data_IF_531783537483
#
_entry.id   IF_531783537483
#
_cell.length_a   1.000
_cell.length_b   1.000
_cell.length_c   1.000
_cell.angle_alpha   90.00
_cell.angle_beta   90.00
_cell.angle_gamma   90.00
#
_symmetry.space_group_name_H-M   'P 1'
#
loop_
_entity.id
_entity.type
_entity.pdbx_description
1 polymer ?
#
# COMPACT_ATOMS: atom_id res chain seq x y z
N UNK A 1 -26.39 6.84 -7.87
CA UNK A 1 -24.62 7.10 -7.00
C UNK A 1 -24.76 8.22 -7.42
N UNK A 2 -24.62 9.94 -7.27
CA UNK A 2 -24.08 10.86 -7.78
C UNK A 2 -22.40 10.86 -7.56
N UNK A 3 -21.65 11.27 -8.51
CA UNK A 3 -19.88 11.95 -8.15
C UNK A 3 -20.14 13.11 -8.67
N UNK A 4 -18.69 13.76 -7.60
CA UNK A 4 -18.49 15.18 -7.56
C UNK A 4 -17.67 15.26 -8.87
N UNK A 5 -18.06 16.44 -9.52
CA UNK A 5 -17.42 16.72 -10.96
C UNK A 5 -15.97 17.13 -10.25
N UNK A 6 -15.02 16.72 -10.55
CA UNK A 6 -13.41 16.88 -10.15
C UNK A 6 -13.14 18.27 -10.28
N UNK A 7 -13.61 18.92 -11.31
CA UNK A 7 -13.48 20.66 -11.81
C UNK A 7 -14.31 21.11 -10.40
N UNK A 8 -15.39 21.10 -9.87
CA UNK A 8 -16.22 21.40 -8.51
C UNK A 8 -15.32 21.21 -7.36
N UNK A 9 -14.98 20.09 -7.34
CA UNK A 9 -14.19 19.21 -6.07
C UNK A 9 -13.26 20.25 -6.09
N UNK A 10 -12.38 20.53 -7.11
CA UNK A 10 -11.19 21.29 -7.16
C UNK A 10 -11.39 23.04 -6.77
N UNK A 11 -12.17 23.41 -7.46
CA UNK A 11 -12.59 24.75 -7.73
C UNK A 11 -13.44 25.75 -6.21
N UNK A 12 -14.22 24.47 -5.98
CA UNK A 12 -15.13 25.02 -4.68
C UNK A 12 -14.91 24.52 -3.48
N UNK A 13 -14.58 23.40 -3.28
CA UNK A 13 -13.88 22.79 -1.92
C UNK A 13 -12.49 22.34 -1.31
N UNK A 14 -11.87 21.81 -2.20
CA UNK A 14 -10.18 21.60 -2.16
C UNK A 14 -9.70 23.04 -1.68
N UNK A 15 -9.70 23.98 -2.96
CA UNK A 15 -9.12 25.46 -2.47
C UNK A 15 -9.11 26.07 -1.39
N UNK A 16 -10.42 26.02 -0.73
CA UNK A 16 -11.07 26.57 0.53
C UNK A 16 -10.73 25.13 1.68
N UNK A 17 -11.33 24.20 1.77
CA UNK A 17 -11.44 23.05 3.13
C UNK A 17 -9.71 22.76 3.05
N UNK A 18 -8.66 22.45 2.07
CA UNK A 18 -7.39 22.30 2.43
C UNK A 18 -6.86 23.07 3.27
N UNK A 19 -6.58 24.62 2.78
CA UNK A 19 -6.06 25.62 4.13
C UNK A 19 -6.40 25.66 5.42
N UNK A 20 -8.04 25.49 5.52
CA UNK A 20 -8.97 25.35 6.58
C UNK A 20 -8.40 24.00 7.61
N UNK A 21 -7.69 22.84 7.14
CA UNK A 21 -7.34 21.65 7.54
C UNK A 21 -6.37 22.06 7.96
N UNK A 22 -5.20 23.02 7.15
CA UNK A 22 -3.56 23.23 7.51
C UNK A 22 -4.07 24.09 8.50
N UNK A 23 -4.82 24.95 8.96
CA UNK A 23 -4.33 26.52 9.67
C UNK A 23 -4.74 25.23 11.54
N UNK A 24 -5.51 24.10 11.14
CA UNK A 24 -5.89 23.53 12.37
C UNK A 24 -4.75 22.55 13.04
N UNK A 25 -3.21 22.96 12.17
CA UNK A 25 -2.42 22.18 12.27
C UNK A 25 -2.10 21.02 11.87
N UNK A 26 -2.69 20.36 10.67
CA UNK A 26 -2.13 19.02 10.55
C UNK A 26 -1.29 19.56 9.06
N UNK A 27 -0.16 18.51 8.90
CA UNK A 27 0.94 18.62 8.37
C UNK A 27 1.88 17.36 8.01
N UNK A 28 2.39 17.04 7.26
CA UNK A 28 2.96 16.20 6.43
C UNK A 28 2.28 14.91 5.43
N UNK A 29 2.16 13.84 5.74
CA UNK A 29 1.19 13.35 4.47
C UNK A 29 -0.35 13.31 5.28
N UNK A 30 -0.86 13.94 4.27
CA UNK A 30 -2.48 13.95 4.16
C UNK A 30 -2.96 13.24 3.51
N UNK A 31 -3.74 12.63 3.96
CA UNK A 31 -4.71 11.64 2.98
C UNK A 31 -5.49 11.42 2.50
N UNK A 32 -6.53 11.27 1.33
CA UNK A 32 -7.74 11.48 0.63
C UNK A 32 -7.81 10.15 0.27
N UNK A 33 -9.27 9.65 0.97
CA UNK A 33 -9.99 8.45 0.52
C UNK A 33 -10.19 8.05 -0.35
N UNK A 34 -9.96 7.01 -1.37
CA UNK A 34 -10.70 6.57 -2.30
C UNK A 34 -10.17 7.29 -3.71
N UNK A 35 -9.68 8.41 -3.56
CA UNK A 35 -9.58 9.54 -4.16
C UNK A 35 -8.77 9.10 -6.13
N UNK A 36 -7.90 8.10 -5.47
CA UNK A 36 -6.57 7.95 -7.16
C UNK A 36 -6.88 6.63 -7.31
N UNK A 37 -7.85 5.70 -6.42
CA UNK A 37 -8.09 4.66 -6.80
C UNK A 37 -9.40 4.45 -7.77
N UNK A 38 -10.09 5.30 -8.33
CA UNK A 38 -11.49 5.38 -9.43
C UNK A 38 -10.89 6.40 -10.46
N UNK A 39 -11.23 5.94 -11.36
CA UNK A 39 -10.75 6.77 -12.90
C UNK A 39 -11.55 7.79 -12.58
N UNK A 40 -10.85 8.92 -13.39
CA UNK A 40 -12.00 10.21 -13.25
C UNK A 40 -13.14 10.19 -14.66
N UNK A 41 -14.56 10.00 -13.92
CA UNK A 41 -15.60 10.26 -14.84
C UNK A 41 -15.67 11.69 -15.58
N UNK A 42 -16.55 11.32 -16.94
CA UNK A 42 -16.60 12.63 -17.21
C UNK A 42 -18.29 12.85 -16.51
N UNK A 43 -17.93 14.86 -16.60
CA UNK A 43 -18.74 15.94 -16.14
C UNK A 43 -19.94 16.16 -17.79
N UNK A 44 -21.13 15.96 -17.13
CA UNK A 44 -22.01 15.91 -18.53
C UNK A 44 -23.09 17.05 -18.11
N UNK A 45 -22.57 18.15 -16.85
CA UNK A 45 -23.40 19.34 -15.87
C UNK A 45 -23.37 20.66 -17.02
N UNK A 46 -23.90 20.81 -18.09
CA UNK A 46 -23.40 21.84 -19.66
C UNK A 46 -23.13 23.11 -18.65
N UNK A 47 -23.12 23.18 -17.30
CA UNK A 47 -22.66 24.08 -16.41
C UNK A 47 -20.98 24.70 -16.95
N UNK A 48 -20.33 23.15 -16.57
CA UNK A 48 -18.95 22.92 -16.58
C UNK A 48 -19.19 21.16 -16.60
N UNK A 49 -18.72 21.22 -18.03
CA UNK A 49 -18.77 19.98 -18.66
C UNK A 49 -17.55 19.61 -18.86
N UNK A 50 -17.10 18.04 -18.49
CA UNK A 50 -15.26 17.79 -18.45
C UNK A 50 -15.63 16.04 -19.21
N UNK A 51 -14.58 16.28 -20.31
CA UNK A 51 -14.40 14.59 -20.44
C UNK A 51 -13.35 14.07 -19.34
N UNK A 52 -13.41 12.96 -19.61
CA UNK A 52 -12.70 12.11 -18.48
C UNK A 52 -10.78 12.71 -19.18
N UNK A 53 -10.22 12.98 -19.68
CA UNK A 53 -8.72 13.22 -19.56
C UNK A 53 -9.14 15.11 -18.64
N UNK A 54 -10.04 15.70 -18.96
CA UNK A 54 -10.18 16.94 -17.97
C UNK A 54 -10.51 16.70 -16.62
N UNK A 55 -11.39 15.93 -16.37
CA UNK A 55 -11.30 15.25 -14.88
C UNK A 55 -10.66 14.41 -14.37
N UNK A 56 -9.82 13.98 -15.01
CA UNK A 56 -8.01 13.55 -14.74
C UNK A 56 -7.31 14.67 -14.39
N UNK A 57 -6.81 15.35 -15.46
CA UNK A 57 -6.41 16.75 -14.40
C UNK A 57 -6.62 17.77 -13.10
N UNK A 58 -8.04 17.54 -12.85
CA UNK A 58 -8.71 18.61 -12.37
C UNK A 58 -8.36 17.36 -10.88
N UNK A 59 -8.04 15.90 -10.37
CA UNK A 59 -7.72 14.95 -9.86
C UNK A 59 -6.04 15.73 -9.82
N UNK A 60 -5.41 15.23 -10.60
CA UNK A 60 -3.99 15.91 -10.79
C UNK A 60 -3.93 17.12 -9.11
N UNK A 61 -4.74 17.84 -9.78
CA UNK A 61 -4.52 19.56 -9.39
C UNK A 61 -4.82 19.65 -7.86
N UNK A 62 -6.25 18.84 -7.35
CA UNK A 62 -6.68 18.46 -5.68
C UNK A 62 -5.23 17.44 -5.38
N UNK A 63 -4.22 16.75 -5.89
CA UNK A 63 -3.16 15.80 -5.54
C UNK A 63 -2.22 16.99 -5.07
N UNK A 64 -2.03 17.78 -6.18
CA UNK A 64 -0.87 18.88 -6.19
C UNK A 64 -1.39 19.78 -4.87
N UNK A 65 -2.02 20.42 -5.02
CA UNK A 65 -2.96 20.95 -3.68
C UNK A 65 -2.76 20.45 -2.49
N UNK A 66 -2.84 19.31 -2.29
CA UNK A 66 -2.01 18.77 -1.15
C UNK A 66 -1.33 18.28 -0.68
N UNK A 67 -0.49 18.24 -1.93
CA UNK A 67 1.07 18.15 -1.25
C UNK A 67 1.85 19.63 -1.07
N UNK A 68 1.28 20.34 -1.69
CA UNK A 68 1.57 22.10 -1.21
C UNK A 68 1.27 22.32 -0.36
N UNK A 69 0.54 21.59 0.26
CA UNK A 69 -0.63 22.36 1.65
C UNK A 69 -0.13 21.70 2.71
N UNK A 70 0.20 20.71 2.61
CA UNK A 70 0.24 19.74 3.67
C UNK A 70 2.41 19.30 3.89
N UNK A 71 2.36 19.25 2.56
CA UNK A 71 3.89 18.88 2.41
C UNK A 71 4.12 17.16 2.01
N UNK A 72 3.13 16.90 1.67
CA UNK A 72 2.90 15.01 0.96
C UNK A 72 1.37 14.79 0.86
N UNK A 73 0.98 13.83 0.38
CA UNK A 73 -0.38 13.92 -0.27
C UNK A 73 -0.37 11.88 -0.42
N UNK A 74 -1.54 11.52 -0.10
CA UNK A 74 -1.30 9.67 -0.19
C UNK A 74 -2.96 9.87 -0.54
N UNK A 75 -2.84 8.60 -1.13
CA UNK A 75 -4.87 8.08 -1.45
C UNK A 75 -4.75 6.50 -0.96
N UNK A 76 -6.01 5.99 -1.64
CA UNK A 76 -5.92 4.67 -1.34
C UNK A 76 -6.22 4.43 -3.09
N UNK A 77 -4.89 3.26 -3.27
CA UNK A 77 -4.44 2.59 -4.65
C UNK A 77 -4.41 3.74 -5.34
N UNK A 78 -3.76 3.44 -6.76
CA UNK A 78 -3.32 4.63 -7.51
C UNK A 78 -3.30 3.60 -8.87
N UNK A 79 -3.01 4.81 -9.91
CA UNK A 79 -3.27 4.62 -11.43
C UNK A 79 -1.98 5.19 -11.92
N UNK A 80 -1.70 5.14 -13.17
CA UNK A 80 -0.32 5.71 -13.54
C UNK A 80 -0.61 6.76 -13.72
N UNK A 81 -1.56 7.53 -14.11
CA UNK A 81 -1.55 9.24 -13.92
C UNK A 81 -1.39 10.13 -12.84
N UNK A 82 -0.82 8.91 -11.58
CA UNK A 82 -0.90 9.66 -10.39
C UNK A 82 0.32 9.64 -10.15
N UNK A 83 1.28 8.70 -11.01
CA UNK A 83 3.16 8.74 -11.02
C UNK A 83 3.37 10.26 -10.55
N UNK A 84 4.29 10.43 -9.86
CA UNK A 84 4.52 11.98 -9.35
C UNK A 84 4.03 12.21 -8.63
N UNK A 85 2.64 12.37 -8.19
CA UNK A 85 1.33 13.44 -7.82
C UNK A 85 1.33 12.93 -6.26
N UNK A 86 1.32 11.32 -6.11
CA UNK A 86 1.52 10.66 -4.73
C UNK A 86 2.63 10.55 -4.56
N UNK A 87 2.42 10.47 -3.10
CA UNK A 87 4.05 10.22 -2.32
C UNK A 87 3.68 8.47 -1.69
N UNK A 88 2.94 8.46 -1.14
CA UNK A 88 2.46 7.09 -0.46
C UNK A 88 0.96 6.40 -1.35
N UNK A 89 0.62 5.63 -1.75
CA UNK A 89 -0.76 4.66 -1.39
C UNK A 89 -0.95 4.05 -0.62
N UNK A 90 -2.14 3.49 -0.37
CA UNK A 90 -2.51 2.65 1.07
C UNK A 90 -2.62 1.37 0.68
N UNK A 91 -3.21 1.18 -0.39
CA UNK A 91 -3.70 -0.35 -1.06
C UNK A 91 -2.89 -0.34 -2.43
N UNK A 92 -1.89 -0.81 -2.72
CA UNK A 92 -1.52 -1.62 -3.99
C UNK A 92 -2.62 -2.49 -4.30
N UNK A 93 -3.34 -2.43 -5.49
CA UNK A 93 -3.98 -3.64 -5.27
C UNK A 93 -3.39 -4.84 -6.09
N UNK A 94 -2.49 -5.32 -5.20
CA UNK A 94 -1.56 -6.40 -5.63
C UNK A 94 -2.59 -8.02 -5.04
N UNK A 95 -3.39 -8.08 -6.36
CA UNK A 95 -4.11 -9.78 -6.10
C UNK A 95 -5.01 -9.95 -4.72
N UNK A 96 -6.10 -9.65 -4.83
CA UNK A 96 -6.95 -10.35 -4.56
C UNK A 96 -6.98 -12.16 -5.27
N UNK A 97 -6.92 -13.02 -5.04
CA UNK A 97 -6.63 -14.08 -5.59
C UNK A 97 -8.02 -14.18 -6.26
N UNK A 98 -7.55 -13.94 -7.37
CA UNK A 98 -8.56 -13.93 -8.42
C UNK A 98 -9.67 -15.06 -7.86
N UNK A 99 -11.07 -14.72 -7.67
CA UNK A 99 -11.89 -15.61 -7.36
C UNK A 99 -11.67 -17.00 -8.38
N UNK A 100 -10.87 -18.22 -7.65
CA UNK A 100 -10.46 -19.16 -8.78
C UNK A 100 -11.14 -19.50 -9.85
N UNK A 101 -13.15 -19.58 -9.67
CA UNK A 101 -13.72 -19.78 -10.58
C UNK A 101 -13.53 -18.71 -11.90
N UNK A 102 -13.12 -17.27 -11.57
CA UNK A 102 -13.03 -16.40 -12.78
C UNK A 102 -12.29 -16.50 -13.91
N UNK A 103 -10.73 -17.02 -13.23
CA UNK A 103 -9.80 -16.58 -13.87
C UNK A 103 -8.94 -18.04 -14.10
N UNK A 104 -9.63 -19.26 -13.61
CA UNK A 104 -9.27 -20.61 -13.81
C UNK A 104 -9.08 -20.69 -15.18
N UNK A 105 -7.21 -21.23 -15.61
CA UNK A 105 -7.36 -21.57 -16.78
C UNK A 105 -6.63 -20.37 -17.37
N UNK A 106 -6.78 -19.26 -17.10
CA UNK A 106 -6.03 -17.86 -18.27
C UNK A 106 -5.18 -16.87 -17.04
N UNK A 107 -5.12 -17.14 -16.07
CA UNK A 107 -3.67 -16.58 -15.12
C UNK A 107 -2.85 -18.13 -14.56
N UNK A 108 -1.75 -18.03 -14.84
CA UNK A 108 -1.06 -19.24 -13.88
C UNK A 108 0.11 -18.77 -12.87
N UNK A 109 0.02 -17.27 -13.02
CA UNK A 109 0.68 -16.56 -11.75
C UNK A 109 0.44 -14.93 -11.62
N UNK A 110 0.42 -14.38 -10.58
CA UNK A 110 0.34 -12.76 -10.37
C UNK A 110 1.92 -12.47 -10.47
N UNK A 111 2.26 -11.10 -11.12
CA UNK A 111 3.23 -10.24 -11.23
C UNK A 111 3.18 -8.73 -10.66
N UNK A 112 4.41 -8.48 -9.38
CA UNK A 112 3.85 -7.66 -8.96
C UNK A 112 4.53 -6.19 -9.58
N UNK A 113 3.42 -6.31 -10.84
CA UNK A 113 3.10 -5.13 -11.96
C UNK A 113 3.65 -3.46 -11.29
N UNK A 114 2.88 -3.35 -10.74
CA UNK A 114 2.73 -2.21 -9.65
C UNK A 114 4.44 -2.14 -8.94
N UNK A 115 5.30 -2.48 -8.69
CA UNK A 115 6.48 -2.64 -7.90
C UNK A 115 7.60 -2.42 -9.00
N UNK A 116 6.92 -3.14 -9.76
CA UNK A 116 8.32 -3.47 -11.17
C UNK A 116 8.06 -2.50 -11.59
N UNK A 117 7.42 -1.20 -11.51
CA UNK A 117 7.02 0.31 -12.02
C UNK A 117 7.32 1.31 -11.53
N UNK A 118 6.66 1.05 -10.03
CA UNK A 118 6.68 2.23 -9.55
C UNK A 118 7.82 2.48 -8.12
N UNK A 119 8.00 1.47 -7.71
CA UNK A 119 8.43 0.68 -6.33
C UNK A 119 9.92 1.90 -6.75
N UNK A 120 10.22 2.62 -5.81
CA UNK A 120 10.99 4.04 -5.80
C UNK A 120 10.75 5.53 -5.95
N UNK A 121 9.28 5.44 -6.79
CA UNK A 121 8.82 6.38 -6.86
C UNK A 121 7.38 7.28 -6.33
N UNK A 122 7.21 5.71 -5.78
CA UNK A 122 5.50 5.97 -4.88
C UNK A 122 5.56 4.87 -4.10
N UNK A 123 6.29 5.43 -2.76
CA UNK A 123 5.33 4.12 -1.33
C UNK A 123 4.52 3.66 -1.33
N UNK A 124 4.29 2.30 -1.30
CA UNK A 124 2.92 1.61 -1.09
C UNK A 124 3.09 0.76 0.42
N UNK A 125 1.93 0.51 0.80
CA UNK A 125 1.40 -0.96 1.30
C UNK A 125 0.99 -1.86 0.47
N UNK A 126 1.91 -2.94 -0.16
CA UNK A 126 1.04 -3.70 -1.18
C UNK A 126 0.03 -4.66 -1.48
N UNK A 127 -0.30 -4.38 -0.41
CA UNK A 127 -1.52 -5.85 -0.47
C UNK A 127 -2.35 -5.27 1.27
N UNK A 128 -3.84 -5.28 0.90
CA UNK A 128 -5.07 -5.57 2.01
C UNK A 128 -4.42 -6.48 3.70
N UNK A 129 -4.01 -7.68 2.71
CA UNK A 129 -3.88 -8.60 3.71
C UNK A 129 -2.59 -8.72 4.51
N UNK A 130 -1.98 -7.71 4.16
CA UNK A 130 -0.42 -6.98 5.29
C UNK A 130 -1.03 -6.42 6.22
N UNK A 131 -1.88 -5.78 6.32
CA UNK A 131 -2.60 -5.17 7.33
C UNK A 131 -2.33 -5.40 8.70
N UNK A 132 -1.99 -5.48 9.71
CA UNK A 132 -1.86 -6.06 11.09
C UNK A 132 -1.12 -7.12 10.80
N UNK A 133 0.22 -7.47 9.47
CA UNK A 133 0.62 -8.81 9.69
C UNK A 133 1.40 -9.27 11.29
N UNK A 134 1.22 -10.62 10.76
CA UNK A 134 2.49 -11.53 12.07
C UNK A 134 3.13 -11.13 11.47
N UNK A 135 4.24 -11.08 12.64
CA UNK A 135 6.05 -11.35 12.65
C UNK A 135 6.62 -13.22 12.29
N UNK A 136 6.86 -13.20 11.35
CA UNK A 136 7.46 -14.46 10.68
C UNK A 136 6.56 -15.85 10.86
N UNK A 137 6.52 -16.11 9.51
CA UNK A 137 6.31 -17.80 9.22
C UNK A 137 4.73 -17.41 8.73
N UNK A 138 4.23 -16.04 8.68
CA UNK A 138 2.92 -15.91 7.84
C UNK A 138 3.35 -15.07 6.59
N UNK A 139 2.18 -15.53 5.55
CA UNK A 139 2.61 -15.05 4.19
C UNK A 139 2.29 -13.54 4.09
N UNK A 140 1.56 -13.01 5.04
CA UNK A 140 0.99 -11.65 5.07
C UNK A 140 2.79 -10.58 5.17
N UNK A 141 3.49 -11.13 6.32
CA UNK A 141 4.73 -10.27 6.33
C UNK A 141 5.24 -10.27 5.70
N UNK A 142 5.56 -11.98 4.68
CA UNK A 142 6.48 -12.43 4.05
C UNK A 142 6.15 -11.55 2.51
N UNK A 143 4.95 -11.33 2.07
CA UNK A 143 4.43 -10.54 1.03
C UNK A 143 4.78 -9.05 1.04
N UNK A 144 5.00 -8.42 2.69
CA UNK A 144 5.39 -7.34 2.67
C UNK A 144 6.93 -7.15 2.31
N UNK A 145 7.57 -8.01 2.78
CA UNK A 145 9.11 -7.76 2.14
C UNK A 145 9.33 -7.94 0.73
N UNK A 146 8.57 -9.35 0.38
CA UNK A 146 8.66 -9.63 -0.76
C UNK A 146 8.50 -8.56 -1.81
N UNK A 147 7.38 -7.30 -1.97
CA UNK A 147 7.51 -6.50 -2.37
C UNK A 147 7.61 -5.17 -2.40
N UNK A 148 8.75 -4.80 -0.87
CA UNK A 148 9.25 -3.71 -0.73
C UNK A 148 8.09 -2.76 -0.23
N UNK A 149 6.88 -3.52 0.33
CA UNK A 149 6.21 -2.44 0.78
C UNK A 149 6.44 -2.16 2.27
N UNK A 150 5.60 -1.06 3.03
CA UNK A 150 5.80 -0.54 3.98
C UNK A 150 4.62 -1.43 5.06
N UNK A 151 5.07 -1.96 6.29
CA UNK A 151 4.16 -2.65 6.89
C UNK A 151 2.54 -1.68 7.95
N UNK A 152 2.03 -1.69 7.09
CA UNK A 152 0.61 -1.01 8.37
C UNK A 152 -0.24 -1.47 9.18
N UNK A 153 -0.39 -1.29 10.44
CA UNK A 153 -1.43 -1.59 11.40
C UNK A 153 -2.41 -0.41 11.58
N UNK A 154 -3.68 -1.28 11.50
CA UNK A 154 -5.02 -0.94 12.19
C UNK A 154 -4.61 -0.97 13.68
N UNK A 155 -4.90 0.29 14.63
CA UNK A 155 -4.58 -0.12 15.95
C UNK A 155 -6.02 0.67 16.52
N UNK A 156 -6.78 -0.13 17.50
CA UNK A 156 -8.00 0.79 18.03
C UNK A 156 -8.10 0.68 19.59
N UNK A 157 -9.09 1.49 20.24
CA UNK A 157 -9.12 1.80 21.30
C UNK A 157 -10.16 0.64 21.86
N UNK A 158 -11.17 -0.04 21.14
CA UNK A 158 -11.06 -1.72 21.14
C UNK A 158 -12.44 -1.76 19.63
N UNK A 159 -12.95 -3.23 19.96
CA UNK A 159 -13.71 -3.01 18.48
C UNK A 159 -15.08 -3.22 19.12
N UNK A 160 -16.14 -2.05 18.65
CA UNK A 160 -17.60 -1.93 19.35
C UNK A 160 -18.15 -3.01 18.69
N UNK A 161 -17.86 -4.18 18.02
CA UNK A 161 -18.48 -5.55 17.24
C UNK A 161 -17.34 -6.63 17.09
N UNK A 162 -17.13 -7.38 18.42
CA UNK A 162 -16.10 -8.59 18.17
C UNK A 162 -16.37 -9.47 17.12
N UNK A 163 -15.26 -9.94 16.23
CA UNK A 163 -15.56 -11.01 15.57
C UNK A 163 -16.08 -10.50 14.24
N UNK A 164 -16.88 -9.02 14.43
CA UNK A 164 -17.48 -8.79 12.84
C UNK A 164 -16.67 -7.54 12.13
N UNK A 165 -16.56 -7.22 11.00
CA UNK A 165 -15.75 -6.10 10.74
C UNK A 165 -14.12 -6.74 10.34
N UNK A 166 -13.47 -7.41 10.46
CA UNK A 166 -12.19 -7.91 11.17
C UNK A 166 -11.33 -8.05 9.70
N UNK A 167 -11.76 -8.71 9.09
CA UNK A 167 -11.88 -9.34 7.94
C UNK A 167 -10.39 -8.74 6.98
N UNK A 168 -10.32 -7.97 6.60
CA UNK A 168 -9.60 -7.25 5.55
C UNK A 168 -8.49 -6.28 6.79
N UNK A 169 -8.59 -6.32 8.24
CA UNK A 169 -7.50 -6.14 9.03
C UNK A 169 -5.83 -6.71 9.31
N UNK A 170 -6.34 -7.64 8.85
CA UNK A 170 -5.23 -9.07 8.84
C UNK A 170 -5.45 -9.57 9.94
N UNK A 171 -3.89 -10.22 10.31
CA UNK A 171 -3.93 -11.78 11.25
C UNK A 171 -4.26 -11.54 12.99
N UNK A 172 -4.13 -9.94 13.15
CA UNK A 172 -3.44 -9.72 14.80
C UNK A 172 -5.31 -8.58 15.16
N UNK A 173 -5.17 -8.54 15.69
CA UNK A 173 -6.29 -7.31 16.49
C UNK A 173 -4.87 -6.54 17.57
N UNK A 174 -5.25 -5.42 17.24
CA UNK A 174 -4.28 -4.10 17.91
C UNK A 174 -5.60 -3.62 18.72
N UNK A 175 -5.16 -3.42 20.17
CA UNK A 175 -6.33 -2.83 20.75
C UNK A 175 -5.27 -1.99 21.84
N UNK A 176 -5.73 -1.03 22.95
CA UNK A 176 -5.41 -0.42 23.55
C UNK A 176 -6.31 -0.36 24.80
N UNK A 177 -7.40 -1.08 25.27
CA UNK A 177 -8.34 -1.16 26.15
C UNK A 177 -7.90 -0.93 28.10
N UNK A 178 -6.30 -1.89 27.75
CA UNK A 178 -5.85 -1.82 29.10
C UNK A 178 -4.21 -1.72 28.27
N UNK A 179 -3.62 -1.34 30.10
CA UNK A 179 -2.49 -0.90 29.66
C UNK A 179 -1.46 -2.33 29.24
N UNK A 180 -1.88 -3.46 29.74
CA UNK A 180 -0.92 -4.86 29.29
C UNK A 180 -1.66 -5.33 27.88
N UNK A 181 -2.96 -4.91 27.35
CA UNK A 181 -3.08 -4.91 25.59
C UNK A 181 -2.58 -3.79 25.21
N UNK A 182 -2.43 -2.77 25.47
CA UNK A 182 -1.26 -1.48 24.86
C UNK A 182 -0.15 -2.38 24.47
N UNK A 183 0.44 -2.49 25.96
CA UNK A 183 1.64 -2.67 25.88
C UNK A 183 1.62 -4.23 24.90
N UNK A 184 1.32 -5.17 24.70
CA UNK A 184 1.48 -6.15 23.74
C UNK A 184 1.33 -5.24 22.00
N UNK A 185 0.51 -4.71 21.99
CA UNK A 185 -0.11 -4.23 20.84
C UNK A 185 1.39 -3.04 20.01
N UNK A 186 2.03 -2.52 21.17
CA UNK A 186 2.96 -1.84 20.49
C UNK A 186 4.07 -2.58 20.86
N UNK A 187 3.97 -3.28 21.12
CA UNK A 187 5.40 -4.38 21.20
C UNK A 187 5.41 -5.25 20.02
N UNK A 188 4.01 -5.37 19.09
CA UNK A 188 3.48 -6.25 17.55
C UNK A 188 4.56 -5.19 16.67
N UNK A 189 3.38 -3.96 17.25
CA UNK A 189 4.19 -2.74 15.78
C UNK A 189 5.98 -2.82 16.06
N UNK A 190 6.28 -2.39 17.44
CA UNK A 190 7.90 -2.39 17.49
C UNK A 190 8.48 -3.34 16.53
N UNK A 191 8.04 -4.76 16.05
CA UNK A 191 8.75 -6.17 15.99
C UNK A 191 8.63 -5.97 14.40
N UNK A 192 7.38 -5.19 14.05
CA UNK A 192 6.87 -5.25 12.17
C UNK A 192 7.58 -4.03 11.92
N UNK A 193 7.88 -2.69 12.51
CA UNK A 193 8.93 -1.99 12.05
C UNK A 193 10.47 -2.24 12.57
N UNK A 194 11.08 -3.06 13.11
CA UNK A 194 12.35 -3.26 13.41
C UNK A 194 12.56 -4.60 12.35
N UNK A 195 11.58 -5.12 11.99
CA UNK A 195 11.61 -6.24 9.98
C UNK A 195 11.79 -5.10 9.42
N UNK A 196 10.91 -4.72 9.35
CA UNK A 196 10.91 -3.40 8.04
C UNK A 196 12.17 -2.66 8.15
N UNK A 197 12.76 -1.80 8.64
CA UNK A 197 14.48 -1.36 9.02
C UNK A 197 15.11 -1.41 8.62
N UNK A 198 14.66 -3.15 8.15
CA UNK A 198 16.35 -3.94 7.70
C UNK A 198 16.37 -3.82 6.29
N UNK A 199 15.38 -3.54 5.54
CA UNK A 199 15.21 -3.40 4.05
C UNK A 199 14.49 -2.17 3.27
N UNK A 200 13.66 -0.91 4.42
CA UNK A 200 13.40 0.28 4.36
C UNK A 200 14.03 0.95 3.11
N UNK A 201 15.48 1.14 2.99
CA UNK A 201 16.17 1.83 2.09
C UNK A 201 15.65 1.45 0.37
N UNK A 202 15.32 0.06 0.57
CA UNK A 202 14.68 -0.40 -0.87
C UNK A 202 13.42 -0.03 -1.09
N UNK A 203 13.09 0.80 -0.03
CA UNK A 203 11.82 1.71 -0.72
C UNK A 203 11.95 2.83 -2.12
N UNK A 204 13.33 3.32 -1.62
CA UNK A 204 13.69 4.65 -2.21
C UNK A 204 14.67 4.31 -3.95
N UNK A 205 14.85 2.73 -4.09
CA UNK A 205 15.43 2.21 -5.12
C UNK A 205 14.34 1.06 -6.21
N UNK A 206 14.65 1.81 -7.35
CA UNK A 206 14.05 0.46 -8.57
C UNK A 206 13.79 -0.86 -8.03
N UNK A 207 12.83 -1.57 -8.35
CA UNK A 207 12.69 -3.21 -8.22
C UNK A 207 12.87 -3.52 -9.81
N UNK A 208 14.17 -4.04 -10.02
CA UNK A 208 14.59 -4.35 -11.51
C UNK A 208 14.20 -5.71 -12.13
N UNK A 209 14.01 -6.87 -10.58
CA UNK A 209 13.23 -8.06 -11.07
C UNK A 209 12.48 -8.77 -9.70
N UNK A 210 12.04 -9.45 -9.98
CA UNK A 210 10.93 -10.67 -9.14
C UNK A 210 10.42 -11.74 -10.21
N UNK A 211 11.80 -12.49 -9.22
CA UNK A 211 11.52 -14.22 -9.58
C UNK A 211 10.92 -14.74 -8.72
N UNK A 212 10.36 -16.34 -9.37
CA UNK A 212 9.82 -17.35 -8.30
C UNK A 212 11.02 -18.50 -8.64
N UNK A 213 12.19 -18.82 -7.87
CA UNK A 213 13.50 -19.77 -7.96
C UNK A 213 12.25 -21.30 -7.85
N UNK A 214 11.58 -21.46 -6.98
CA UNK A 214 11.17 -22.54 -6.93
C UNK A 214 9.26 -22.20 -6.33
N UNK A 215 8.46 -23.23 -6.52
CA UNK A 215 7.29 -22.84 -5.79
C UNK A 215 7.43 -22.32 -4.31
N UNK A 216 6.64 -21.32 -4.50
CA UNK A 216 7.10 -20.64 -2.77
C UNK A 216 8.18 -20.23 -2.31
N UNK A 217 9.10 -19.46 -3.10
CA UNK A 217 10.66 -19.41 -3.22
C UNK A 217 10.94 -18.07 -3.89
N UNK A 218 10.75 -16.85 -3.84
CA UNK A 218 11.07 -15.55 -4.61
C UNK A 218 11.94 -14.69 -4.43
N UNK A 219 12.61 -14.16 -5.56
CA UNK A 219 13.89 -13.16 -5.26
C UNK A 219 13.14 -11.52 -5.92
N UNK A 220 13.42 -10.76 -5.20
CA UNK A 220 13.74 -9.66 -5.14
C UNK A 220 14.43 -8.74 -5.88
N UNK A 221 14.79 -8.43 -6.54
CA UNK A 221 16.16 -7.40 -7.51
C UNK A 221 16.02 -6.10 -7.09
N UNK A 222 16.84 -5.15 -6.66
CA UNK A 222 16.95 -3.94 -6.79
C UNK A 222 18.07 -3.33 -7.37
N UNK A 223 17.78 -2.22 -7.70
CA UNK A 223 18.77 -0.87 -8.44
C UNK A 223 20.18 -0.73 -8.02
N UNK A 224 20.56 -1.08 -6.54
CA UNK A 224 21.59 -0.90 -5.52
C UNK A 224 22.02 -2.04 -5.88
N UNK A 225 21.37 -3.09 -6.52
CA UNK A 225 22.13 -4.48 -6.78
C UNK A 225 21.81 -5.51 -5.21
N UNK A 226 21.05 -4.94 -4.59
CA UNK A 226 20.31 -5.57 -2.88
C UNK A 226 19.51 -6.67 -3.53
N UNK A 227 19.02 -7.84 -2.79
CA UNK A 227 18.44 -8.96 -3.34
C UNK A 227 17.68 -9.25 -2.18
N UNK A 228 16.34 -9.05 -1.89
CA UNK A 228 15.30 -9.96 -0.88
C UNK A 228 14.94 -11.13 -1.09
N UNK A 229 14.98 -12.40 -0.44
CA UNK A 229 14.99 -13.60 -1.02
C UNK A 229 13.56 -13.77 0.75
N UNK A 230 12.60 -14.25 0.03
CA UNK A 230 11.02 -14.90 1.01
C UNK A 230 10.87 -16.44 0.32
N UNK A 231 10.86 -16.88 1.61
CA UNK A 231 10.73 -18.55 1.83
C UNK A 231 9.08 -18.59 2.21
N UNK A 232 7.86 -19.15 1.34
CA UNK A 232 6.94 -19.26 2.12
C UNK A 232 6.72 -20.69 2.55
N UNK A 233 7.65 -21.90 2.46
CA UNK A 233 7.89 -23.13 2.53
C UNK A 233 8.03 -23.56 3.99
N UNK A 234 8.09 -24.35 4.43
CA UNK A 234 8.00 -24.86 5.22
C UNK A 234 9.57 -25.68 5.45
N UNK A 235 10.38 -25.43 4.80
CA UNK A 235 11.77 -26.53 4.54
C UNK A 235 12.51 -25.25 3.91
N UNK A 236 13.66 -24.93 4.67
CA UNK A 236 14.78 -24.31 4.34
C UNK A 236 15.22 -24.26 2.60
N UNK A 237 15.59 -23.05 1.82
CA UNK A 237 15.55 -23.52 0.09
C UNK A 237 16.95 -22.71 0.51
N UNK A 238 17.88 -23.63 -0.37
CA UNK A 238 19.12 -22.91 -0.89
C UNK A 238 19.02 -22.39 -2.40
N UNK A 239 19.81 -21.06 -2.64
CA UNK A 239 20.04 -20.24 -3.73
C UNK A 239 21.13 -19.32 -3.73
N UNK A 240 21.65 -19.26 -5.15
CA UNK A 240 22.61 -18.56 -5.26
C UNK A 240 23.87 -18.95 -4.31
N UNK A 241 24.18 -17.96 -3.11
CA UNK A 241 25.26 -18.07 -2.00
C UNK A 241 24.34 -17.87 -0.83
N UNK A 242 23.04 -18.39 -0.52
CA UNK A 242 22.32 -17.94 0.46
C UNK A 242 21.74 -19.08 0.93
N UNK A 243 21.56 -19.30 2.41
CA UNK A 243 20.51 -20.46 2.54
C UNK A 243 19.12 -19.19 3.07
N UNK A 244 18.04 -19.25 2.65
CA UNK A 244 16.70 -19.00 2.96
C UNK A 244 16.18 -20.00 3.88
N UNK A 245 15.59 -19.44 5.41
CA UNK A 245 15.37 -20.57 5.80
C UNK A 245 13.80 -20.43 5.94
N UNK A 246 13.35 -21.71 6.49
CA UNK A 246 11.61 -21.95 6.42
C UNK A 246 10.86 -21.08 6.64
N UNK A 247 9.86 -20.65 5.99
CA UNK A 247 9.12 -19.49 6.56
C UNK A 247 9.57 -18.03 7.07
N UNK A 248 10.65 -17.86 6.38
CA UNK A 248 10.94 -16.47 6.62
C UNK A 248 11.96 -15.77 5.61
N UNK A 249 12.63 -14.96 5.63
CA UNK A 249 13.37 -14.15 4.50
C UNK A 249 14.91 -13.29 4.84
N UNK A 250 15.64 -13.60 3.46
CA UNK A 250 16.93 -12.57 4.01
C UNK A 250 17.32 -11.67 2.73
N UNK A 251 17.86 -10.46 3.32
CA UNK A 251 18.33 -9.64 2.71
C UNK A 251 20.16 -9.50 2.34
N UNK A 252 20.50 -9.41 0.75
CA UNK A 252 21.97 -9.41 0.84
C UNK A 252 22.44 -8.16 0.40
#
# INVERSE_FOLDING_TARGET
>A
MYTICPKRAYEKFALQQMPMVRAMGFKGLHYLDVYSCVGAERCDDPRHPLNEREGTKYVGHILQLGRDTFGGISSEGSYDQNAGQLDYVLYVSFARPFAAATYAGLVDRLVPMFQLVYNGIIFSNPYTTTVNAQIKGRPSELKTIEFGGRPSFYFYANFLTPGKGKNWMGDVDLECGTDEVLAKSVAHIKRGVDAHQKVWKLQYEYMDGHDELAPGVYRTSYSNGAKVYVNYTETPFAADDVTIPALDWIVK
#
